data_IF_743215972399
#
_entry.id   IF_743215972399
#
_cell.length_a   1.000
_cell.length_b   1.000
_cell.length_c   1.000
_cell.angle_alpha   90.00
_cell.angle_beta   90.00
_cell.angle_gamma   90.00
#
_symmetry.space_group_name_H-M   'P 1'
#
loop_
_entity.id
_entity.type
_entity.pdbx_description
1 polymer ?
#
# COMPACT_ATOMS: atom_id res chain seq x y z
N UNK A 1 -43.27 -14.60 9.77
CA UNK A 1 -42.74 -14.14 10.91
C UNK A 1 -41.25 -14.41 10.80
N UNK A 2 -40.18 -14.07 10.08
CA UNK A 2 -38.75 -14.33 9.55
C UNK A 2 -38.11 -12.62 9.41
N UNK A 3 -38.47 -11.45 10.13
CA UNK A 3 -37.68 -10.61 9.86
C UNK A 3 -37.14 -9.70 11.11
N UNK A 4 -37.34 -10.05 12.19
CA UNK A 4 -36.93 -10.20 13.41
C UNK A 4 -35.27 -10.54 13.93
N UNK A 5 -35.22 -11.33 12.86
CA UNK A 5 -33.93 -12.29 13.71
C UNK A 5 -32.63 -12.02 13.26
N UNK A 6 -32.70 -11.43 11.39
CA UNK A 6 -31.63 -10.84 10.89
C UNK A 6 -31.15 -9.63 11.19
N UNK A 7 -31.51 -8.77 11.57
CA UNK A 7 -31.84 -6.93 12.04
C UNK A 7 -30.85 -6.91 13.33
N UNK A 8 -30.90 -8.10 14.21
CA UNK A 8 -29.98 -8.12 15.40
C UNK A 8 -28.44 -8.33 15.12
N UNK A 9 -28.66 -9.55 14.30
CA UNK A 9 -27.04 -9.95 13.92
C UNK A 9 -26.04 -8.58 13.36
N UNK A 10 -27.21 -7.93 12.65
CA UNK A 10 -26.09 -6.80 11.79
C UNK A 10 -26.05 -6.28 12.78
N UNK A 11 -26.94 -5.51 13.93
CA UNK A 11 -26.97 -4.75 14.94
C UNK A 11 -25.39 -4.86 16.04
N UNK A 12 -25.33 -6.05 16.34
CA UNK A 12 -24.24 -6.18 16.86
C UNK A 12 -23.06 -6.28 16.43
N UNK A 13 -22.85 -6.41 15.33
CA UNK A 13 -21.29 -6.61 14.67
C UNK A 13 -20.53 -4.74 14.28
N UNK A 14 -22.07 -3.97 14.39
CA UNK A 14 -21.78 -2.55 14.04
C UNK A 14 -21.25 -1.68 14.99
N UNK A 15 -21.48 -2.21 16.40
CA UNK A 15 -21.34 -1.79 17.30
C UNK A 15 -19.77 -2.21 18.36
N UNK A 16 -19.73 -3.64 17.87
CA UNK A 16 -17.85 -4.06 18.34
C UNK A 16 -17.26 -3.30 17.46
N UNK A 17 -17.14 -2.78 15.99
CA UNK A 17 -16.22 -1.67 15.24
C UNK A 17 -16.31 -0.53 15.74
N UNK A 18 -17.15 -0.15 15.92
CA UNK A 18 -17.56 1.30 17.22
C UNK A 18 -16.39 1.55 18.36
N UNK A 19 -16.81 0.78 19.20
CA UNK A 19 -15.73 0.39 20.22
C UNK A 19 -14.58 0.29 20.33
N UNK A 20 -14.05 -0.27 18.71
CA UNK A 20 -12.81 -0.54 18.54
C UNK A 20 -12.46 1.00 18.09
N UNK A 21 -13.13 1.50 17.33
CA UNK A 21 -12.85 3.13 16.82
C UNK A 21 -12.64 4.01 18.57
N UNK A 22 -13.38 3.81 19.56
CA UNK A 22 -13.41 4.68 20.52
C UNK A 22 -12.03 4.40 21.26
N UNK A 23 -11.10 3.12 21.30
CA UNK A 23 -10.55 2.76 21.71
C UNK A 23 -8.89 3.65 21.34
N UNK A 24 -9.24 4.39 20.04
CA UNK A 24 -7.97 4.73 19.61
C UNK A 24 -7.47 6.63 20.44
N UNK A 25 -8.50 6.74 21.10
CA UNK A 25 -8.26 7.79 21.64
C UNK A 25 -7.36 7.83 22.76
N UNK A 26 -7.14 6.76 23.85
CA UNK A 26 -5.96 6.53 24.65
C UNK A 26 -4.93 5.72 23.85
N UNK A 27 -3.32 6.64 23.79
CA UNK A 27 -2.49 5.20 23.26
C UNK A 27 -1.97 4.34 24.21
N UNK A 28 -1.31 3.10 24.22
CA UNK A 28 -1.26 1.57 24.93
C UNK A 28 -0.42 2.45 26.26
N UNK A 29 0.71 3.36 25.92
CA UNK A 29 1.74 4.04 27.25
C UNK A 29 0.42 4.60 28.03
N UNK A 30 -0.40 5.47 27.74
CA UNK A 30 -0.99 6.30 28.45
C UNK A 30 -1.83 5.25 29.22
N UNK A 31 -2.50 4.10 28.73
CA UNK A 31 -3.24 3.05 29.40
C UNK A 31 -2.54 2.60 30.28
N UNK A 32 -1.43 2.04 30.18
CA UNK A 32 0.02 1.54 31.14
C UNK A 32 0.02 2.78 32.38
N UNK A 33 -0.04 3.38 31.87
CA UNK A 33 0.04 4.79 32.98
C UNK A 33 -0.61 4.91 33.85
N UNK A 34 -2.01 5.83 33.06
CA UNK A 34 -3.36 5.33 34.25
C UNK A 34 -3.75 4.46 34.81
N UNK A 35 -3.30 3.43 34.74
CA UNK A 35 -3.25 2.05 35.57
C UNK A 35 -2.40 2.33 36.60
N UNK A 36 -1.34 2.68 36.36
CA UNK A 36 -0.38 3.11 37.70
C UNK A 36 -0.64 3.95 38.39
N UNK A 37 -1.41 4.89 38.31
CA UNK A 37 -1.94 6.22 39.09
C UNK A 37 -3.12 5.61 39.57
N UNK A 38 -3.98 4.83 38.77
CA UNK A 38 -5.38 4.38 39.05
C UNK A 38 -4.95 3.58 40.83
N UNK A 39 -4.01 2.63 40.57
CA UNK A 39 -3.06 2.34 41.74
C UNK A 39 -2.86 2.53 42.95
N UNK A 40 -1.70 3.86 42.27
CA UNK A 40 -1.05 4.70 43.24
C UNK A 40 -2.25 5.51 44.44
N UNK A 41 -3.09 5.89 43.40
CA UNK A 41 -4.22 6.34 44.04
C UNK A 41 -5.21 5.18 44.79
N UNK A 42 -5.36 3.95 44.79
CA UNK A 42 -6.19 3.17 45.69
C UNK A 42 -5.59 2.79 46.73
N UNK A 43 -3.85 2.87 46.40
CA UNK A 43 -3.27 2.48 47.85
C UNK A 43 -3.63 4.01 48.84
N UNK A 44 -3.48 4.70 48.37
CA UNK A 44 -3.32 5.44 48.85
C UNK A 44 -4.43 6.31 49.70
N UNK A 45 -5.73 5.65 49.42
CA UNK A 45 -6.96 6.24 49.57
C UNK A 45 -7.47 6.59 49.00
N UNK A 46 -7.38 7.57 47.97
CA UNK A 46 -7.65 8.84 47.29
C UNK A 46 -8.63 8.45 45.75
N UNK A 47 -9.30 9.53 45.60
CA UNK A 47 -10.34 8.69 44.10
C UNK A 47 -9.42 9.39 42.89
N UNK A 48 -9.25 8.36 41.91
CA UNK A 48 -8.17 8.57 40.58
C UNK A 48 -9.60 9.24 39.69
N UNK A 49 -9.10 10.43 39.53
CA UNK A 49 -10.00 11.70 38.43
C UNK A 49 -9.54 11.61 37.12
N UNK A 50 -8.06 10.72 36.64
CA UNK A 50 -7.29 10.90 35.65
C UNK A 50 -6.17 11.65 35.22
N UNK A 51 -5.57 11.79 35.04
CA UNK A 51 -4.56 12.41 33.98
C UNK A 51 -3.45 12.35 34.86
N UNK A 52 -3.22 11.69 35.57
CA UNK A 52 -2.06 11.26 36.65
C UNK A 52 -0.72 11.30 35.73
N UNK A 53 0.32 11.59 37.02
CA UNK A 53 1.33 11.98 35.83
C UNK A 53 2.07 10.37 34.98
N UNK A 54 2.10 9.32 35.60
CA UNK A 54 1.94 8.13 34.87
C UNK A 54 1.65 8.55 33.45
N UNK A 55 0.35 8.74 33.25
CA UNK A 55 -0.75 8.57 32.41
C UNK A 55 -0.08 9.80 31.05
N UNK A 56 0.21 10.82 31.59
CA UNK A 56 0.42 12.30 30.96
C UNK A 56 2.19 11.50 30.48
N UNK A 57 2.60 10.99 30.79
CA UNK A 57 4.27 10.34 30.57
C UNK A 57 3.99 9.74 29.51
N UNK A 58 2.86 8.33 29.42
CA UNK A 58 2.68 7.36 28.70
C UNK A 58 2.31 7.91 27.38
N UNK A 59 1.27 9.47 27.37
CA UNK A 59 0.78 10.07 26.32
C UNK A 59 1.81 10.78 25.92
N UNK A 60 2.50 11.11 25.95
CA UNK A 60 3.96 12.25 25.30
C UNK A 60 4.60 10.61 24.48
N UNK A 61 5.05 9.43 25.39
CA UNK A 61 5.85 8.53 24.44
C UNK A 61 4.52 7.79 23.63
N UNK A 62 3.27 8.19 23.80
CA UNK A 62 1.94 7.25 22.43
C UNK A 62 2.50 8.87 21.58
N UNK A 63 2.73 9.46 21.65
CA UNK A 63 2.50 10.77 20.57
C UNK A 63 4.20 10.82 19.87
N UNK A 64 5.17 10.33 20.39
CA UNK A 64 6.50 10.29 19.83
C UNK A 64 6.21 8.89 19.04
N UNK A 65 5.77 7.71 19.36
CA UNK A 65 5.64 6.35 18.69
C UNK A 65 4.74 6.64 17.20
N UNK A 66 4.12 7.28 17.50
CA UNK A 66 3.36 7.52 16.44
C UNK A 66 3.64 8.49 15.46
N UNK A 67 4.41 9.78 16.20
CA UNK A 67 5.02 10.50 14.97
C UNK A 67 6.41 9.84 14.10
N UNK A 68 7.18 8.88 15.35
CA UNK A 68 7.94 7.98 14.11
C UNK A 68 7.61 6.87 13.14
N UNK A 69 6.23 6.30 13.67
CA UNK A 69 5.71 5.28 12.81
C UNK A 69 5.11 6.13 11.34
N UNK A 70 4.49 6.83 11.78
CA UNK A 70 4.39 8.20 10.26
C UNK A 70 5.00 8.97 9.24
N UNK A 71 6.37 9.28 9.68
CA UNK A 71 7.72 9.26 9.36
C UNK A 71 8.28 8.12 8.63
N UNK A 72 8.53 6.99 9.30
CA UNK A 72 8.62 5.14 8.42
C UNK A 72 7.50 5.29 7.69
N UNK A 73 6.85 5.11 7.89
CA UNK A 73 5.52 5.15 6.82
C UNK A 73 5.05 6.01 5.54
N UNK A 74 5.20 7.07 5.64
CA UNK A 74 5.55 8.24 4.88
C UNK A 74 7.25 7.80 3.67
N UNK A 75 8.10 7.50 4.47
CA UNK A 75 9.57 6.96 3.87
C UNK A 75 9.41 5.74 3.26
N UNK A 76 8.58 4.88 3.76
CA UNK A 76 8.16 3.88 2.82
C UNK A 76 7.22 4.23 1.83
N UNK A 77 6.19 5.15 1.44
CA UNK A 77 5.26 5.35 0.21
C UNK A 77 6.04 6.21 -0.44
N UNK A 78 7.36 6.74 -0.32
CA UNK A 78 8.46 7.59 -1.20
C UNK A 78 8.93 6.66 -1.48
N UNK A 79 9.44 5.53 -1.28
CA UNK A 79 10.33 4.55 -1.51
C UNK A 79 9.55 3.68 -2.57
N UNK A 80 8.45 3.47 -2.46
CA UNK A 80 7.24 2.48 -3.27
C UNK A 80 7.59 3.33 -4.42
N UNK A 81 6.71 4.63 -4.12
CA UNK A 81 6.55 5.51 -5.56
C UNK A 81 7.54 5.91 -6.32
N UNK A 82 8.80 5.96 -5.67
CA UNK A 82 10.32 5.74 -6.70
C UNK A 82 10.34 4.37 -7.22
N UNK A 83 9.79 3.68 -6.84
CA UNK A 83 9.94 1.89 -7.62
C UNK A 83 8.79 1.98 -8.62
N UNK A 84 7.79 2.67 -8.22
CA UNK A 84 6.56 2.47 -9.25
C UNK A 84 6.85 3.66 -10.75
N UNK A 85 7.93 4.67 -10.44
CA UNK A 85 7.83 5.51 -11.32
C UNK A 85 9.61 4.53 -12.03
N UNK A 86 10.25 4.01 -11.41
CA UNK A 86 11.58 2.93 -12.11
C UNK A 86 10.75 2.33 -13.20
N UNK A 87 9.45 1.17 -12.74
CA UNK A 87 9.05 0.15 -13.30
C UNK A 87 8.43 0.95 -14.18
N UNK A 88 7.40 2.00 -14.24
CA UNK A 88 6.77 2.54 -15.13
C UNK A 88 7.83 2.96 -16.63
N UNK A 89 9.03 3.37 -15.81
CA UNK A 89 10.02 4.01 -17.10
C UNK A 89 10.99 2.80 -17.77
N UNK A 90 10.96 1.56 -17.01
CA UNK A 90 11.62 0.15 -17.80
C UNK A 90 10.13 -0.06 -18.58
N UNK A 91 9.20 -0.53 -18.16
CA UNK A 91 8.27 -0.49 -19.13
C UNK A 91 8.43 0.16 -20.30
N UNK A 92 8.51 1.78 -20.32
CA UNK A 92 8.14 2.57 -21.31
C UNK A 92 9.02 2.06 -22.66
N UNK A 93 10.55 1.40 -21.71
CA UNK A 93 12.14 1.99 -22.57
C UNK A 93 11.88 0.51 -23.30
N UNK A 94 11.32 -0.86 -22.53
CA UNK A 94 10.99 -1.76 -23.04
C UNK A 94 9.90 -2.00 -24.73
N UNK A 95 8.99 -1.15 -24.15
CA UNK A 95 7.69 -0.78 -25.37
C UNK A 95 8.92 -0.32 -26.44
N UNK A 96 9.13 0.82 -25.97
CA UNK A 96 9.96 1.58 -27.17
C UNK A 96 10.79 0.16 -27.85
N UNK A 97 12.09 -0.22 -27.53
CA UNK A 97 12.99 -1.24 -28.11
C UNK A 97 11.78 -2.39 -28.70
N UNK A 98 11.00 -2.73 -28.45
CA UNK A 98 9.86 -3.63 -28.93
C UNK A 98 9.43 -3.04 -30.38
N UNK A 99 8.96 -2.05 -29.80
CA UNK A 99 8.98 -1.28 -31.94
C UNK A 99 9.74 -1.05 -32.29
N UNK A 100 11.13 -0.88 -32.36
CA UNK A 100 12.16 -0.26 -32.48
C UNK A 100 12.35 -2.09 -33.31
N UNK A 101 12.33 -2.48 -33.01
CA UNK A 101 12.57 -4.76 -33.32
C UNK A 101 11.87 -4.87 -34.45
N UNK A 102 10.43 -4.70 -34.08
CA UNK A 102 9.33 -4.57 -35.17
C UNK A 102 9.99 -3.65 -36.24
N UNK A 103 10.10 -2.54 -36.14
CA UNK A 103 10.31 -1.92 -37.50
C UNK A 103 11.25 -2.40 -38.57
N UNK A 104 12.34 -2.59 -37.73
CA UNK A 104 14.04 -3.75 -38.24
C UNK A 104 13.19 -4.42 -38.74
N UNK A 105 12.66 -5.27 -38.21
CA UNK A 105 12.17 -7.14 -38.61
C UNK A 105 11.22 -6.51 -40.39
N UNK A 106 9.79 -5.94 -40.02
CA UNK A 106 9.56 -5.45 -41.29
C UNK A 106 10.30 -5.10 -42.54
N UNK A 107 11.16 -3.93 -42.14
CA UNK A 107 12.12 -3.54 -43.32
C UNK A 107 12.86 -4.74 -43.93
N UNK A 108 13.35 -5.60 -42.78
CA UNK A 108 14.09 -6.66 -43.09
C UNK A 108 13.21 -7.40 -44.20
N UNK A 109 12.29 -7.73 -43.78
CA UNK A 109 11.25 -8.94 -44.50
C UNK A 109 11.09 -7.64 -46.18
N UNK A 110 10.95 -6.64 -45.91
CA UNK A 110 10.55 -5.72 -47.34
C UNK A 110 11.68 -6.49 -48.37
N UNK A 111 13.02 -6.16 -47.26
CA UNK A 111 14.29 -6.11 -48.17
C UNK A 111 14.11 -7.41 -48.82
N UNK A 112 14.17 -8.91 -47.76
CA UNK A 112 14.16 -10.16 -47.94
C UNK A 112 13.06 -10.42 -49.13
N UNK A 113 11.40 -9.88 -49.33
CA UNK A 113 10.95 -10.10 -50.56
C UNK A 113 10.74 -9.62 -51.57
N UNK A 114 11.82 -8.03 -51.94
CA UNK A 114 12.00 -7.86 -52.62
C UNK A 114 13.46 -8.91 -53.27
N UNK A 115 14.41 -9.20 -53.09
CA UNK A 115 15.27 -10.02 -53.48
C UNK A 115 15.15 -11.21 -54.09
N UNK A 116 13.53 -11.97 -53.15
CA UNK A 116 13.06 -13.14 -53.56
C UNK A 116 12.72 -12.83 -55.07
N UNK A 117 11.73 -11.56 -55.01
CA UNK A 117 11.06 -11.46 -56.34
C UNK A 117 12.51 -11.29 -57.71
N UNK A 118 13.15 -10.31 -57.64
CA UNK A 118 14.71 -10.96 -58.40
C UNK A 118 15.04 -12.22 -59.02
N UNK A 119 15.24 -13.04 -57.64
CA UNK A 119 15.51 -14.40 -57.91
C UNK A 119 14.65 -15.31 -58.71
N UNK A 120 13.24 -14.76 -58.74
CA UNK A 120 12.25 -15.45 -59.10
C UNK A 120 12.21 -15.33 -60.64
N UNK A 121 12.18 -13.98 -61.10
CA UNK A 121 12.54 -13.19 -62.32
C UNK A 121 13.52 -13.69 -63.40
N UNK A 122 14.53 -14.05 -62.41
CA UNK A 122 15.74 -14.60 -62.97
C UNK A 122 16.05 -15.94 -63.45
N UNK A 123 15.08 -16.69 -62.49
CA UNK A 123 14.67 -17.75 -62.50
C UNK A 123 13.68 -18.18 -63.68
N UNK A 124 12.54 -17.61 -63.94
CA UNK A 124 11.40 -17.32 -64.98
C UNK A 124 12.50 -17.39 -66.30
N UNK A 125 13.56 -16.20 -66.63
CA UNK A 125 13.63 -16.07 -67.54
C UNK A 125 14.65 -16.72 -68.30
N UNK A 126 15.78 -17.90 -67.37
CA UNK A 126 16.29 -18.74 -67.94
C UNK A 126 15.76 -20.08 -68.37
N UNK A 127 14.49 -19.94 -68.43
CA UNK A 127 13.42 -21.44 -68.55
C UNK A 127 12.95 -21.18 -69.92
N UNK A 128 13.06 -20.06 -70.64
CA UNK A 128 13.20 -19.33 -71.98
C UNK A 128 14.15 -19.31 -72.73
#
# INVERSE_FOLDING_TARGET
MRCSSFMKTMYLTTVLVVALACAACDGPQKKAGATKDEQAAKAAGQVYEGDGPAERAGAAEDRINRAESKARKSQADALEDQGRALRAKADADAKKLEHQADELRAAAKTQADALKQQADKLKSGARQ
#
